data_IF_110971856698
#
_entry.id   IF_110971856698
#
_cell.length_a   1.000
_cell.length_b   1.000
_cell.length_c   1.000
_cell.angle_alpha   90.00
_cell.angle_beta   90.00
_cell.angle_gamma   90.00
#
_symmetry.space_group_name_H-M   'P 1'
#
loop_
_entity.id
_entity.type
_entity.pdbx_description
1 polymer ?
#
# COMPACT_ATOMS: atom_id res chain seq x y z
N UNK A 1 -1.25 5.86 12.77
CA UNK A 1 -1.63 4.29 12.95
C UNK A 1 -3.24 4.10 12.75
N UNK A 2 -3.44 3.93 14.36
CA UNK A 2 -4.84 4.29 15.06
C UNK A 2 -5.84 4.39 14.30
N UNK A 3 -5.76 5.79 13.53
CA UNK A 3 -6.46 6.47 12.22
C UNK A 3 -6.97 5.77 11.17
N UNK A 4 -5.91 5.08 10.48
CA UNK A 4 -5.67 4.23 9.33
C UNK A 4 -6.62 2.98 9.73
N UNK A 5 -6.53 2.30 11.07
CA UNK A 5 -7.52 0.78 11.47
C UNK A 5 -8.65 0.92 11.42
N UNK A 6 -9.41 2.60 12.14
CA UNK A 6 -10.26 2.61 12.84
C UNK A 6 -11.08 3.44 11.34
N UNK A 7 -10.79 4.45 10.76
CA UNK A 7 -11.77 5.17 9.51
C UNK A 7 -11.61 4.58 8.12
N UNK A 8 -10.15 3.53 7.85
CA UNK A 8 -10.02 2.93 6.68
C UNK A 8 -10.43 1.72 6.73
N UNK A 9 -9.09 0.74 7.41
CA UNK A 9 -9.57 -0.59 7.23
C UNK A 9 -11.23 -0.91 8.15
N UNK A 10 -11.45 -0.70 9.26
CA UNK A 10 -12.55 -0.93 10.02
C UNK A 10 -13.90 -0.41 8.92
N UNK A 11 -13.47 0.34 7.74
CA UNK A 11 -15.00 0.39 7.27
C UNK A 11 -14.77 -0.68 5.69
N UNK A 12 -14.29 -0.89 5.68
CA UNK A 12 -13.67 -2.85 4.62
C UNK A 12 -13.67 -3.98 5.11
N UNK A 13 -12.88 -4.14 6.03
CA UNK A 13 -12.87 -5.69 6.68
C UNK A 13 -13.54 -6.28 7.10
N UNK A 14 -13.82 -7.40 6.62
CA UNK A 14 -14.97 -8.42 7.56
C UNK A 14 -13.99 -9.17 8.48
N UNK A 15 -15.16 -9.11 9.37
CA UNK A 15 -14.68 -9.93 10.58
C UNK A 15 -15.12 -11.53 10.39
N UNK A 16 -14.54 -12.28 11.58
CA UNK A 16 -12.98 -12.42 11.56
C UNK A 16 -12.21 -12.34 10.17
N UNK A 17 -11.64 -11.10 9.87
CA UNK A 17 -10.01 -11.43 9.22
C UNK A 17 -8.76 -11.35 10.15
N UNK A 18 -7.85 -11.67 9.39
CA UNK A 18 -6.70 -11.46 9.99
C UNK A 18 -5.78 -10.44 8.99
N UNK A 19 -5.34 -9.18 9.66
CA UNK A 19 -4.68 -8.30 9.38
C UNK A 19 -2.78 -8.47 9.61
N UNK A 20 -1.93 -8.40 8.22
CA UNK A 20 -1.10 -8.96 8.22
C UNK A 20 -0.03 -7.80 7.94
N UNK A 21 0.81 -7.24 9.07
CA UNK A 21 1.54 -6.22 8.97
C UNK A 21 2.85 -6.57 9.15
N UNK A 22 3.79 -6.03 8.59
CA UNK A 22 5.25 -5.85 8.86
C UNK A 22 5.77 -5.50 10.62
N UNK A 23 6.80 -5.91 11.29
CA UNK A 23 7.44 -5.71 12.65
C UNK A 23 7.36 -4.05 12.82
N UNK A 24 7.36 -3.12 12.21
CA UNK A 24 7.23 -1.85 12.44
C UNK A 24 6.60 -1.46 13.70
N UNK A 25 7.42 -1.17 14.48
CA UNK A 25 6.87 -0.50 16.34
C UNK A 25 5.71 0.17 15.76
N UNK A 26 5.58 1.61 15.11
CA UNK A 26 4.04 2.11 14.84
C UNK A 26 2.48 1.17 14.80
N UNK A 27 3.19 -0.06 13.97
CA UNK A 27 2.12 -1.06 13.49
C UNK A 27 1.85 -2.17 14.66
N UNK A 28 2.68 -2.42 15.32
CA UNK A 28 2.76 -3.41 16.51
C UNK A 28 3.20 -2.78 17.36
N UNK A 29 2.40 -2.48 18.25
CA UNK A 29 2.41 -1.87 20.22
C UNK A 29 0.76 -2.36 20.24
N UNK A 30 0.79 -1.79 21.49
CA UNK A 30 -0.97 -2.08 22.95
C UNK A 30 -1.95 -1.91 21.47
N UNK A 31 -1.79 -0.63 20.89
CA UNK A 31 -2.86 0.31 20.53
C UNK A 31 -3.79 -0.63 19.62
N UNK A 32 -2.72 -0.75 18.76
CA UNK A 32 -3.01 -1.29 17.56
C UNK A 32 -3.30 -2.88 17.68
N UNK A 33 -3.26 -3.47 18.65
CA UNK A 33 -3.28 -4.69 19.44
C UNK A 33 -5.15 -5.09 19.35
N UNK A 34 -5.50 -4.02 20.32
CA UNK A 34 -6.33 -3.56 21.28
C UNK A 34 -7.39 -3.50 19.87
N UNK A 35 -7.03 -2.37 18.96
CA UNK A 35 -8.39 -2.03 17.82
C UNK A 35 -8.42 -2.91 17.33
N UNK A 36 -7.26 -3.97 16.82
CA UNK A 36 -7.74 -5.24 15.86
C UNK A 36 -8.49 -5.88 16.40
N UNK A 37 -8.24 -5.96 17.48
CA UNK A 37 -9.02 -7.54 18.10
C UNK A 37 -10.33 -7.02 19.28
N UNK A 38 -10.30 -5.82 19.48
CA UNK A 38 -11.42 -5.61 20.39
C UNK A 38 -12.29 -4.48 19.67
N UNK A 39 -11.95 -3.70 18.92
CA UNK A 39 -12.96 -2.83 17.95
C UNK A 39 -13.39 -3.50 16.68
N UNK A 40 -12.01 -4.28 15.68
CA UNK A 40 -12.52 -4.91 14.38
C UNK A 40 -12.53 -6.40 14.77
N UNK A 41 -12.90 -6.83 15.68
CA UNK A 41 -12.94 -8.47 15.44
C UNK A 41 -12.15 -9.12 14.60
N UNK A 42 -10.99 -9.11 14.87
CA UNK A 42 -10.38 -9.61 14.28
C UNK A 42 -8.82 -9.94 14.24
N UNK A 43 -8.17 -10.21 13.87
CA UNK A 43 -6.17 -10.58 14.50
C UNK A 43 -5.58 -10.03 13.44
N UNK A 44 -4.76 -9.33 14.22
CA UNK A 44 -3.55 -8.57 13.87
C UNK A 44 -2.15 -9.77 14.37
N UNK A 45 -1.49 -9.81 12.82
CA UNK A 45 -0.21 -10.63 12.82
C UNK A 45 0.90 -9.95 11.98
N UNK A 46 2.12 -9.89 13.48
CA UNK A 46 2.68 -9.17 13.21
C UNK A 46 4.14 -9.92 11.98
N UNK A 47 4.56 -9.76 11.19
CA UNK A 47 5.70 -10.91 10.63
C UNK A 47 6.36 -10.83 11.46
N UNK A 48 7.78 -11.90 11.66
CA UNK A 48 8.97 -11.46 11.82
C UNK A 48 9.73 -10.63 11.65
N UNK A 49 10.84 -10.41 12.34
CA UNK A 49 11.89 -9.19 12.24
C UNK A 49 12.37 -9.49 10.94
N UNK A 50 12.40 -8.46 9.89
CA UNK A 50 13.49 -8.39 8.66
C UNK A 50 12.96 -9.78 7.86
N UNK A 51 11.64 -9.77 7.78
CA UNK A 51 10.78 -11.15 6.90
C UNK A 51 10.32 -10.38 5.75
N UNK A 52 9.59 -9.12 6.04
CA UNK A 52 9.25 -8.75 5.07
C UNK A 52 9.27 -9.00 3.30
N UNK A 53 10.41 -8.54 3.19
CA UNK A 53 10.53 -9.09 1.85
C UNK A 53 10.38 -10.46 0.96
N UNK A 54 10.15 -11.52 2.16
CA UNK A 54 9.90 -12.77 2.21
C UNK A 54 8.65 -13.51 2.47
N UNK A 55 7.77 -12.86 3.18
CA UNK A 55 7.08 -12.97 3.80
C UNK A 55 5.48 -12.20 3.76
N UNK A 56 5.91 -11.06 3.41
CA UNK A 56 5.05 -9.95 2.94
C UNK A 56 4.15 -10.18 1.59
N UNK A 57 2.99 -10.40 1.58
CA UNK A 57 2.16 -10.49 0.29
C UNK A 57 2.71 -9.52 -0.67
N UNK A 58 2.40 -7.72 -0.22
CA UNK A 58 2.55 -6.62 -0.70
C UNK A 58 3.75 -6.60 -1.37
N UNK A 59 4.88 -6.88 -0.80
CA UNK A 59 6.68 -6.59 -0.76
C UNK A 59 6.85 -7.93 -1.80
N UNK A 60 6.65 -8.87 -1.80
CA UNK A 60 6.85 -9.97 -2.64
C UNK A 60 6.32 -10.53 -4.06
N UNK A 61 4.87 -10.01 -4.02
CA UNK A 61 4.09 -10.10 -5.26
C UNK A 61 3.45 -8.65 -5.85
N UNK A 62 3.26 -7.33 -5.26
CA UNK A 62 2.96 -6.70 -5.42
C UNK A 62 3.50 -5.47 -5.89
N UNK A 63 4.40 -5.12 -4.90
CA UNK A 63 5.34 -4.07 -5.12
C UNK A 63 6.29 -3.78 -6.40
N UNK A 64 6.66 -5.25 -7.24
CA UNK A 64 7.33 -4.97 -8.25
C UNK A 64 6.02 -4.63 -9.71
N UNK A 65 5.02 -5.08 -9.74
CA UNK A 65 4.00 -4.89 -11.03
C UNK A 65 3.62 -3.51 -10.87
N UNK A 66 2.92 -3.15 -9.10
CA UNK A 66 2.98 -1.77 -9.15
C UNK A 66 3.80 -0.89 -9.32
N UNK A 67 5.51 -1.02 -9.28
CA UNK A 67 6.35 -0.10 -9.72
C UNK A 67 6.60 0.07 -10.91
N UNK A 68 6.30 -1.04 -12.07
CA UNK A 68 6.12 -0.87 -13.23
C UNK A 68 4.82 -0.01 -13.49
N UNK A 69 4.02 -0.56 -13.30
CA UNK A 69 2.85 0.74 -14.11
C UNK A 69 2.72 2.16 -13.24
N UNK A 70 3.78 2.23 -12.29
CA UNK A 70 4.19 3.59 -11.86
C UNK A 70 4.96 4.27 -12.68
N UNK A 71 5.94 3.48 -13.39
CA UNK A 71 7.00 3.89 -14.14
C UNK A 71 6.28 4.01 -15.91
N UNK A 72 5.37 3.18 -16.14
CA UNK A 72 4.52 3.18 -17.10
C UNK A 72 3.58 4.07 -17.77
N UNK A 73 3.09 4.48 -16.68
CA UNK A 73 2.18 5.60 -16.22
C UNK A 73 2.86 6.93 -16.76
N UNK A 74 4.11 6.83 -16.00
CA UNK A 74 4.51 8.28 -15.75
C UNK A 74 5.12 8.46 -17.04
N UNK A 75 5.75 7.64 -17.82
CA UNK A 75 6.14 7.62 -19.53
C UNK A 75 4.92 8.49 -20.28
N UNK A 76 3.57 7.88 -19.85
CA UNK A 76 2.71 8.31 -20.66
C UNK A 76 2.26 9.65 -20.25
N UNK A 77 2.20 9.75 -19.23
CA UNK A 77 1.78 11.67 -18.71
C UNK A 77 2.36 12.49 -19.51
N UNK A 78 1.53 13.36 -19.68
CA UNK A 78 2.68 15.25 -20.06
C UNK A 78 3.11 15.07 -18.96
N UNK A 79 3.84 16.18 -19.76
CA UNK A 79 4.67 17.23 -18.49
C UNK A 79 3.06 18.06 -17.70
N UNK A 80 4.02 18.06 -16.58
CA UNK A 80 3.48 18.62 -15.69
C UNK A 80 3.56 20.56 -15.92
N UNK A 81 2.51 21.52 -16.58
CA UNK A 81 2.65 22.73 -17.28
C UNK A 81 2.55 23.27 -15.58
N UNK A 82 2.91 24.29 -15.41
CA UNK A 82 2.68 25.42 -14.34
C UNK A 82 1.30 25.87 -14.84
N UNK A 83 0.46 26.51 -13.67
CA UNK A 83 -0.59 27.40 -13.92
C UNK A 83 -0.50 28.39 -15.29
N UNK A 84 -1.43 27.88 -15.77
CA UNK A 84 -1.39 29.07 -17.48
C UNK A 84 -1.98 30.53 -17.26
N UNK A 85 -1.69 31.26 -16.49
CA UNK A 85 -2.01 32.54 -16.27
C UNK A 85 -0.90 33.52 -15.65
N UNK A 86 0.53 33.55 -15.86
CA UNK A 86 1.43 34.15 -15.78
C UNK A 86 2.45 33.97 -16.94
N UNK A 87 3.45 34.69 -17.35
CA UNK A 87 4.62 35.13 -18.21
C UNK A 87 5.36 34.32 -18.13
N UNK A 88 5.92 33.79 -16.71
CA UNK A 88 6.54 33.00 -16.68
C UNK A 88 6.93 31.26 -16.32
N UNK A 89 7.00 30.49 -17.53
CA UNK A 89 7.67 29.17 -17.04
C UNK A 89 7.86 28.45 -15.86
N UNK A 90 7.20 29.19 -14.63
CA UNK A 90 7.65 27.97 -12.85
C UNK A 90 7.48 26.85 -13.33
N UNK A 91 8.29 26.29 -12.35
CA UNK A 91 8.00 25.00 -12.49
C UNK A 91 7.25 24.41 -11.64
N UNK A 92 6.55 23.28 -11.90
CA UNK A 92 5.37 22.90 -11.26
C UNK A 92 5.49 22.84 -9.43
N UNK A 93 4.45 23.43 -9.17
CA UNK A 93 4.21 23.40 -7.62
C UNK A 93 4.70 22.25 -6.48
N UNK A 94 5.24 21.90 -5.25
CA UNK A 94 4.92 20.65 -4.50
C UNK A 94 3.95 20.50 -4.29
N UNK A 95 2.54 20.66 -4.62
CA UNK A 95 1.25 20.72 -4.73
C UNK A 95 0.64 19.89 -5.57
N UNK A 96 0.86 20.27 -6.65
CA UNK A 96 1.03 19.71 -8.27
C UNK A 96 1.25 18.42 -8.33
N UNK A 97 2.71 18.26 -7.90
CA UNK A 97 3.71 17.24 -8.04
C UNK A 97 3.34 15.77 -7.21
N UNK A 98 2.64 16.83 -5.92
CA UNK A 98 1.98 15.67 -5.15
C UNK A 98 0.61 14.90 -5.33
N UNK A 99 -0.09 15.83 -5.86
CA UNK A 99 -1.36 15.57 -6.55
C UNK A 99 -1.42 14.48 -7.67
N UNK A 100 -0.58 15.04 -8.84
CA UNK A 100 -0.08 13.55 -10.10
C UNK A 100 0.09 12.49 -9.68
N UNK A 101 1.42 12.57 -8.43
CA UNK A 101 1.89 11.25 -7.97
C UNK A 101 0.71 9.99 -6.99
N UNK A 102 -0.24 10.99 -6.43
CA UNK A 102 -1.17 10.49 -5.70
C UNK A 102 -1.96 9.51 -6.75
N UNK A 103 -2.38 10.79 -7.77
CA UNK A 103 -2.99 10.03 -8.99
C UNK A 103 -2.99 8.72 -9.57
N UNK A 104 -1.37 8.78 -10.17
CA UNK A 104 -0.74 7.51 -10.81
C UNK A 104 -0.47 6.63 -9.60
N UNK A 105 -0.56 6.81 -8.66
CA UNK A 105 -0.24 5.59 -7.62
C UNK A 105 -1.70 5.28 -7.47
N UNK A 106 -3.09 5.87 -7.69
CA UNK A 106 -3.99 5.26 -7.55
C UNK A 106 -4.30 4.60 -9.02
N UNK A 107 -4.48 5.06 -10.18
CA UNK A 107 -3.79 4.27 -11.49
C UNK A 107 -3.43 3.11 -11.41
N UNK A 108 -2.45 3.39 -10.73
CA UNK A 108 -1.15 2.13 -10.72
C UNK A 108 -1.75 1.08 -9.88
N UNK A 109 -2.83 1.47 -8.72
CA UNK A 109 -3.18 0.16 -8.04
C UNK A 109 -4.27 0.15 -8.66
N UNK A 110 -5.27 0.52 -9.26
CA UNK A 110 -6.20 -0.33 -10.57
C UNK A 110 -5.65 -1.14 -11.26
N UNK A 111 -4.87 -1.30 -11.66
CA UNK A 111 -4.23 -2.74 -12.92
C UNK A 111 -3.67 -3.45 -12.41
N UNK A 112 -3.49 -3.40 -10.75
CA UNK A 112 -3.13 -4.47 -10.08
C UNK A 112 -4.77 -5.31 -9.82
N UNK A 113 -4.53 -6.65 -10.50
CA UNK A 113 -5.27 -7.40 -10.19
C UNK A 113 -6.16 -8.39 -9.31
N UNK A 114 -7.32 -8.70 -9.12
CA UNK A 114 -7.09 -9.83 -7.98
C UNK A 114 -6.74 -10.79 -8.22
N UNK A 115 -6.25 -11.33 -9.13
CA UNK A 115 -5.36 -12.40 -9.48
C UNK A 115 -4.15 -12.46 -8.51
N UNK A 116 -3.46 -11.20 -9.44
CA UNK A 116 -2.05 -11.17 -8.58
C UNK A 116 -2.35 -10.94 -7.19
N UNK A 117 -3.03 -10.32 -6.71
CA UNK A 117 -3.20 -10.24 -5.08
C UNK A 117 -3.55 -11.04 -4.47
N UNK A 118 -4.43 -12.08 -5.04
CA UNK A 118 -4.30 -13.67 -4.76
C UNK A 118 -3.31 -15.11 -4.56
N UNK A 119 -2.34 -14.51 -6.23
CA UNK A 119 -1.11 -15.13 -5.95
C UNK A 119 0.11 -14.35 -4.84
N UNK A 120 -0.16 -13.09 -4.67
CA UNK A 120 0.98 -12.65 -3.81
C UNK A 120 1.36 -12.97 -2.66
N UNK A 121 -0.35 -14.15 -1.88
CA UNK A 121 -0.43 -14.13 -0.69
C UNK A 121 0.20 -15.60 -0.56
N UNK A 122 -0.22 -17.15 -1.85
CA UNK A 122 0.30 -17.66 -2.16
C UNK A 122 2.15 -17.99 -2.49
N UNK A 123 2.73 -16.77 -2.93
CA UNK A 123 4.12 -16.69 -2.97
C UNK A 123 5.18 -16.07 -2.12
N UNK A 124 3.89 -15.68 -0.87
CA UNK A 124 4.42 -15.37 0.39
C UNK A 124 4.57 -16.34 1.30
N UNK A 125 4.06 -17.77 1.42
CA UNK A 125 4.13 -18.85 1.93
C UNK A 125 5.38 -19.24 2.15
N UNK A 126 6.19 -19.46 2.82
CA UNK A 126 7.59 -20.07 3.13
C UNK A 126 7.18 -21.47 2.54
N UNK A 127 8.12 -22.06 1.46
CA UNK A 127 8.03 -23.32 0.95
C UNK A 127 8.95 -23.94 1.80
N UNK A 128 8.92 -24.76 2.87
CA UNK A 128 10.12 -25.80 3.52
C UNK A 128 10.55 -26.80 2.28
N UNK A 129 11.17 -26.65 1.91
CA UNK A 129 12.26 -27.80 1.21
C UNK A 129 13.04 -28.99 2.33
N UNK A 130 11.79 -29.96 2.72
CA UNK A 130 12.19 -31.06 3.77
C UNK A 130 13.18 -31.61 3.11
#
# INVERSE_FOLDING_TARGET
WSLYLRRLLGQVVDEPSVVVVDNFDAHVNEESFKIVQEELGSHLCALPPNATGVCQPLDVGIMAPFKRHLRDLWLLEDEIQGPEDEQDIESPTACEKRRVMILRAIKAWDLITASQIVDSFKKAIPTISI
#
